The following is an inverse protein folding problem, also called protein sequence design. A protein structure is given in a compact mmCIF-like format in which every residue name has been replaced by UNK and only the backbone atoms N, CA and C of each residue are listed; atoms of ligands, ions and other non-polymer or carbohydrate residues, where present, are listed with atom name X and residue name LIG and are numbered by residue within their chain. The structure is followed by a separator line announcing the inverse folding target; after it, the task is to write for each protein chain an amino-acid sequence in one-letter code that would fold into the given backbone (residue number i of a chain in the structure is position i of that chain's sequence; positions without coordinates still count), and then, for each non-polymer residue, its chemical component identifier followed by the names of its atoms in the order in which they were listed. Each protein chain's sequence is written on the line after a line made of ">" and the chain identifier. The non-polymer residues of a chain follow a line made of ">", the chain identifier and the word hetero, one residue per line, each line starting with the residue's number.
data_IF_478085005164
#
_entry.id   IF_478085005164
#
_cell.length_a   1.000
_cell.length_b   1.000
_cell.length_c   1.000
_cell.angle_alpha   90.00
_cell.angle_beta   90.00
_cell.angle_gamma   90.00
#
_symmetry.space_group_name_H-M   'P 1'
#
loop_
_entity.id
_entity.type
_entity.pdbx_description
1 polymer ?
#
# COMPACT_ATOMS: atom_id res chain seq x y z
N UNK A 1 11.41 -28.34 12.35
CA UNK A 1 9.85 -28.79 11.44
C UNK A 1 9.14 -27.25 12.80
N UNK A 2 8.54 -26.59 11.95
CA UNK A 2 7.58 -25.73 12.84
C UNK A 2 6.41 -26.24 12.18
N UNK A 3 5.70 -26.31 13.59
CA UNK A 3 4.61 -27.39 14.28
C UNK A 3 3.43 -25.65 13.10
N UNK A 4 3.11 -26.92 11.62
CA UNK A 4 2.24 -25.58 10.43
C UNK A 4 0.49 -25.54 11.61
N UNK A 5 0.28 -26.26 12.02
CA UNK A 5 -1.30 -26.34 12.62
C UNK A 5 -1.16 -25.10 13.85
N UNK A 6 0.02 -25.27 14.45
CA UNK A 6 0.45 -24.27 15.80
C UNK A 6 0.12 -22.22 15.16
N UNK A 7 1.31 -22.77 13.67
CA UNK A 7 1.59 -21.39 13.17
C UNK A 7 0.47 -20.96 12.20
N UNK A 8 0.06 -21.43 11.71
CA UNK A 8 -1.50 -21.15 11.10
C UNK A 8 -2.46 -20.33 11.74
N UNK A 9 -2.77 -21.08 13.05
CA UNK A 9 -3.49 -20.56 14.04
C UNK A 9 -2.72 -19.53 14.85
N UNK A 10 -2.47 -19.28 14.93
CA UNK A 10 -1.03 -17.66 15.37
C UNK A 10 -1.11 -16.52 14.56
N UNK A 11 -0.85 -17.34 13.03
CA UNK A 11 -1.02 -16.04 12.07
C UNK A 11 -2.56 -15.55 11.73
N UNK A 12 -3.46 -16.47 11.89
CA UNK A 12 -4.81 -16.07 11.89
C UNK A 12 -5.45 -15.23 12.79
N UNK A 13 -4.38 -15.17 13.77
CA UNK A 13 -5.17 -14.26 14.89
C UNK A 13 -4.50 -12.59 14.29
N UNK A 14 -3.42 -12.74 13.76
CA UNK A 14 -2.50 -11.51 13.23
C UNK A 14 -3.77 -10.66 11.96
N UNK A 15 -4.06 -11.14 11.54
CA UNK A 15 -4.67 -10.33 10.17
C UNK A 15 -4.91 -10.71 8.96
N UNK A 16 -5.74 -11.18 8.24
CA UNK A 16 -6.03 -12.21 7.20
C UNK A 16 -4.93 -12.12 5.90
N UNK A 17 -4.30 -11.12 6.00
CA UNK A 17 -3.16 -10.75 4.75
C UNK A 17 -1.52 -11.19 4.75
N UNK A 18 -1.16 -10.98 6.29
CA UNK A 18 -0.26 -11.86 6.58
C UNK A 18 0.16 -13.42 6.46
N UNK A 19 -1.06 -13.79 6.49
CA UNK A 19 -1.60 -15.27 6.11
C UNK A 19 -1.44 -15.55 4.64
N UNK A 20 -1.82 -14.63 3.34
CA UNK A 20 -1.56 -14.70 2.47
C UNK A 20 -0.60 -14.87 1.97
N UNK A 21 0.20 -14.28 2.69
CA UNK A 21 1.85 -14.05 1.90
C UNK A 21 2.73 -15.40 2.59
N UNK A 22 2.15 -16.02 3.57
CA UNK A 22 2.73 -17.03 4.38
C UNK A 22 2.09 -18.29 3.55
N UNK A 23 1.46 -18.37 2.79
CA UNK A 23 0.27 -19.33 2.14
C UNK A 23 1.27 -19.94 0.64
N UNK A 24 1.41 -18.52 0.02
CA UNK A 24 2.24 -18.33 -0.99
C UNK A 24 3.50 -18.59 -0.96
N UNK A 25 4.05 -18.55 0.19
CA UNK A 25 5.79 -18.77 0.27
C UNK A 25 5.89 -20.58 0.50
N UNK A 26 5.09 -21.09 1.21
CA UNK A 26 4.71 -22.48 1.61
C UNK A 26 4.49 -22.82 0.69
N UNK A 27 3.25 -22.44 -0.91
CA UNK A 27 2.98 -22.95 -2.28
C UNK A 27 4.25 -23.40 -2.66
N UNK A 28 5.30 -22.28 -2.62
CA UNK A 28 6.48 -22.21 -3.70
C UNK A 28 7.64 -22.86 -3.41
N UNK A 29 7.81 -23.35 -1.78
CA UNK A 29 8.84 -23.90 -1.17
C UNK A 29 8.09 -25.51 -1.45
N UNK A 30 6.90 -25.42 -1.22
CA UNK A 30 6.64 -27.20 -1.21
C UNK A 30 5.90 -27.88 -2.21
N UNK A 31 6.33 -28.17 -3.55
CA UNK A 31 6.02 -28.45 -4.45
C UNK A 31 4.98 -30.00 -4.29
N UNK A 32 5.20 -30.47 -3.22
CA UNK A 32 4.41 -32.00 -2.80
C UNK A 32 4.09 -31.84 -1.57
N UNK A 33 3.60 -31.56 -1.34
CA UNK A 33 2.80 -31.47 -0.06
C UNK A 33 1.55 -33.16 0.16
N UNK A 34 2.47 -33.73 1.25
CA UNK A 34 1.10 -35.51 1.44
C UNK A 34 0.15 -34.68 1.71
N UNK A 35 -0.56 -33.70 1.58
CA UNK A 35 -1.44 -33.76 2.33
C UNK A 35 -2.57 -32.64 1.05
N UNK A 36 -3.08 -33.11 -0.05
CA UNK A 36 -3.42 -33.00 -1.42
C UNK A 36 -4.65 -31.82 -0.53
N UNK A 37 -5.48 -32.16 0.22
CA UNK A 37 -6.75 -31.64 0.89
C UNK A 37 -5.83 -29.61 1.96
N UNK A 38 -5.02 -29.92 2.33
CA UNK A 38 -4.20 -28.75 3.16
C UNK A 38 -3.75 -27.85 1.63
N UNK A 39 -2.85 -28.19 1.02
CA UNK A 39 -2.37 -27.73 -0.23
C UNK A 39 -3.57 -27.30 -1.51
N UNK A 40 -5.05 -27.69 -1.40
CA UNK A 40 -5.85 -26.94 -1.95
C UNK A 40 -6.24 -26.03 -1.24
N UNK A 41 -6.49 -26.02 0.06
CA UNK A 41 -7.10 -24.76 0.83
C UNK A 41 -5.84 -23.70 1.02
N UNK A 42 -4.94 -24.06 0.72
CA UNK A 42 -3.70 -23.45 0.66
C UNK A 42 -3.69 -22.32 -0.74
N UNK A 43 -4.23 -23.18 -1.69
CA UNK A 43 -4.00 -22.57 -3.13
C UNK A 43 -5.36 -21.79 -3.40
N UNK A 44 -6.45 -21.63 -2.27
CA UNK A 44 -7.71 -21.40 -2.47
C UNK A 44 -7.44 -19.92 -1.86
N UNK A 45 -6.45 -19.94 -0.97
CA UNK A 45 -6.57 -18.63 0.03
C UNK A 45 -5.48 -17.71 -1.35
N UNK A 46 -4.53 -18.33 -1.99
CA UNK A 46 -3.57 -17.53 -2.23
C UNK A 46 -4.67 -17.04 -3.43
N UNK A 47 -5.25 -17.20 -3.88
CA UNK A 47 -6.20 -17.38 -5.01
C UNK A 47 -7.27 -16.30 -5.03
N UNK A 48 -7.35 -15.88 -3.72
CA UNK A 48 -8.75 -15.21 -3.54
C UNK A 48 -8.73 -13.98 -4.32
N UNK A 49 -7.66 -12.97 -3.88
CA UNK A 49 -8.03 -11.91 -4.39
C UNK A 49 -8.21 -11.68 -5.56
N UNK A 50 -7.81 -12.52 -6.71
CA UNK A 50 -7.69 -12.89 -8.36
C UNK A 50 -8.77 -12.90 -8.63
N UNK A 51 -9.53 -13.69 -7.62
CA UNK A 51 -11.02 -14.15 -7.79
C UNK A 51 -11.84 -13.25 -7.25
N UNK A 52 -11.47 -11.97 -6.33
CA UNK A 52 -12.49 -11.07 -6.26
C UNK A 52 -12.07 -10.12 -7.26
N UNK A 53 -11.19 -9.79 -8.00
CA UNK A 53 -10.74 -9.06 -9.33
C UNK A 53 -11.84 -9.36 -10.54
N UNK A 54 -11.31 -10.49 -10.81
CA UNK A 54 -12.64 -11.69 -11.40
C UNK A 54 -14.40 -10.92 -11.54
N UNK A 55 -14.76 -11.55 -10.13
CA UNK A 55 -15.65 -11.29 -9.58
C UNK A 55 -16.58 -9.65 -9.55
N UNK A 56 -15.35 -8.77 -9.56
CA UNK A 56 -16.03 -7.31 -9.54
C UNK A 56 -15.09 -6.36 -10.90
N UNK A 57 -14.98 -7.46 -11.55
CA UNK A 57 -14.85 -6.83 -12.97
C UNK A 57 -15.36 -5.58 -13.36
N UNK A 58 -16.62 -5.74 -13.62
CA UNK A 58 -17.60 -4.43 -13.81
C UNK A 58 -17.44 -3.30 -12.89
N UNK A 59 -17.22 -3.10 -11.91
CA UNK A 59 -17.45 -2.36 -11.38
C UNK A 59 -15.53 -1.47 -10.88
N UNK A 60 -14.96 -1.97 -11.02
CA UNK A 60 -13.23 -2.36 -11.29
C UNK A 60 -13.18 -0.99 -12.53
N UNK A 61 -14.21 -1.95 -13.82
CA UNK A 61 -13.94 -0.90 -15.01
C UNK A 61 -14.24 0.03 -15.11
N UNK A 62 -15.32 0.63 -14.03
CA UNK A 62 -16.31 1.91 -13.88
C UNK A 62 -15.38 2.98 -13.11
N UNK A 63 -14.39 2.30 -12.34
CA UNK A 63 -13.48 3.43 -10.99
C UNK A 63 -12.37 3.68 -11.84
N UNK A 64 -12.35 4.68 -12.44
CA UNK A 64 -10.71 4.98 -13.00
C UNK A 64 -9.47 5.17 -12.00
N UNK A 65 -9.53 5.08 -11.03
CA UNK A 65 -8.65 4.58 -9.87
C UNK A 65 -8.03 3.30 -9.94
N UNK A 66 -9.13 2.17 -9.51
CA UNK A 66 -9.53 1.26 -9.56
C UNK A 66 -9.37 0.46 -10.34
N UNK A 67 -9.38 0.24 -11.90
CA UNK A 67 -8.83 0.10 -13.29
C UNK A 67 -7.06 0.21 -13.44
N UNK A 68 -6.96 1.43 -12.93
CA UNK A 68 -5.65 1.53 -13.48
C UNK A 68 -4.89 0.74 -12.28
N UNK A 69 -4.95 1.09 -10.96
CA UNK A 69 -4.37 0.44 -10.25
C UNK A 69 -4.37 -1.53 -9.86
N UNK A 70 -5.44 -1.69 -10.10
CA UNK A 70 -5.84 -2.87 -10.53
C UNK A 70 -4.96 -4.11 -12.14
N UNK A 71 -4.40 -2.76 -12.83
CA UNK A 71 -3.62 -3.43 -13.93
C UNK A 71 -2.14 -3.88 -13.25
N UNK A 72 -1.86 -3.92 -12.00
CA UNK A 72 -0.43 -4.00 -11.42
C UNK A 72 -0.75 -5.20 -10.76
N UNK A 73 0.35 -6.34 -11.27
CA UNK A 73 0.75 -7.22 -10.09
C UNK A 73 -0.46 -8.08 -9.77
N UNK A 74 -1.27 -8.23 -11.02
CA UNK A 74 -2.33 -9.25 -11.38
C UNK A 74 -1.94 -10.46 -12.18
N UNK A 75 -0.62 -10.67 -12.54
CA UNK A 75 -0.06 -11.82 -13.15
C UNK A 75 -0.41 -13.20 -12.27
N UNK A 76 -1.17 -14.23 -12.55
CA UNK A 76 -1.33 -15.39 -11.56
C UNK A 76 -0.20 -16.54 -11.70
N UNK A 77 0.85 -15.67 -12.50
CA UNK A 77 1.81 -16.37 -11.74
C UNK A 77 2.25 -15.71 -9.85
N UNK A 78 1.83 -14.83 -9.67
CA UNK A 78 1.97 -14.44 -8.00
C UNK A 78 0.89 -14.94 -7.30
N UNK A 79 -0.05 -16.06 -7.90
CA UNK A 79 -0.87 -16.82 -7.07
C UNK A 79 0.41 -17.58 -6.18
N UNK A 80 1.54 -18.01 -6.75
CA UNK A 80 2.55 -18.79 -5.91
C UNK A 80 3.82 -18.53 -5.72
N UNK A 81 4.39 -17.71 -7.13
CA UNK A 81 6.09 -16.83 -6.99
C UNK A 81 6.00 -15.63 -6.85
N UNK A 82 5.65 -15.42 -5.34
CA UNK A 82 6.54 -14.38 -4.49
C UNK A 82 7.43 -13.91 -5.05
N UNK A 83 8.35 -14.11 -5.86
CA UNK A 83 9.55 -13.46 -6.95
C UNK A 83 9.10 -13.23 -8.18
N UNK A 84 7.54 -13.35 -8.24
CA UNK A 84 7.81 -12.81 -9.99
C UNK A 84 7.52 -11.24 -10.15
N UNK A 85 8.18 -11.12 -11.10
CA UNK A 85 8.40 -9.61 -11.23
C UNK A 85 7.71 -8.70 -12.31
N UNK A 86 6.83 -7.97 -12.04
CA UNK A 86 6.15 -7.39 -13.04
C UNK A 86 6.66 -6.27 -14.12
N UNK A 87 7.03 -7.00 -15.20
CA UNK A 87 7.73 -6.04 -15.99
C UNK A 87 7.06 -4.60 -16.07
N UNK A 88 5.81 -4.18 -15.96
CA UNK A 88 5.40 -2.61 -16.15
C UNK A 88 5.80 -1.98 -15.14
N UNK A 89 5.91 -2.56 -13.64
CA UNK A 89 6.15 -2.10 -12.59
C UNK A 89 7.18 -2.00 -12.39
N UNK A 90 8.10 -2.94 -12.93
CA UNK A 90 9.42 -2.10 -13.08
C UNK A 90 10.41 -1.31 -13.82
N UNK A 91 9.54 -1.15 -14.91
CA UNK A 91 9.84 0.35 -15.70
C UNK A 91 9.37 1.32 -15.25
N UNK A 92 8.04 1.61 -14.70
CA UNK A 92 7.62 3.00 -13.65
C UNK A 92 8.22 3.07 -12.13
N UNK A 93 8.81 1.81 -11.51
CA UNK A 93 10.11 2.27 -10.82
C UNK A 93 11.09 2.86 -11.45
N UNK A 94 11.50 2.41 -12.40
CA UNK A 94 13.13 2.74 -12.91
C UNK A 94 12.74 4.25 -13.69
N UNK A 95 11.25 4.74 -13.96
CA UNK A 95 11.39 5.96 -14.64
C UNK A 95 10.94 7.05 -13.13
N UNK A 96 10.25 6.33 -11.96
CA UNK A 96 10.50 7.20 -10.75
C UNK A 96 12.10 7.45 -10.08
N UNK A 97 12.66 6.43 -10.03
CA UNK A 97 14.29 6.59 -9.35
C UNK A 97 14.90 6.87 -10.80
N UNK A 98 14.66 7.48 -11.56
CA UNK A 98 15.44 8.45 -13.15
C UNK A 98 15.26 10.00 -12.47
N UNK A 99 13.58 9.89 -12.54
CA UNK A 99 13.35 11.71 -11.78
C UNK A 99 13.68 12.08 -10.70
N UNK A 100 14.11 11.39 -9.87
CA UNK A 100 14.61 11.65 -8.36
C UNK A 100 16.41 11.06 -8.39
N UNK A 101 16.47 10.93 -9.03
CA UNK A 101 18.12 10.73 -9.05
C UNK A 101 18.31 9.77 -8.12
N UNK A 102 17.14 8.56 -7.58
CA UNK A 102 17.65 7.83 -6.88
C UNK A 102 17.96 6.24 -7.37
N UNK A 103 18.83 5.73 -6.45
CA UNK A 103 19.69 4.70 -6.94
C UNK A 103 19.13 3.36 -6.01
N UNK A 104 18.15 3.16 -5.71
CA UNK A 104 17.42 2.58 -4.73
C UNK A 104 17.46 1.31 -5.53
N UNK A 105 17.11 0.11 -4.96
CA UNK A 105 17.05 -1.13 -5.57
C UNK A 105 15.55 -1.51 -6.00
N UNK A 106 14.95 -2.14 -7.22
CA UNK A 106 13.44 -2.23 -7.63
C UNK A 106 13.38 -4.21 -7.38
N UNK A 107 12.54 -4.02 -6.07
CA UNK A 107 12.22 -5.65 -5.22
C UNK A 107 11.11 -6.56 -5.85
N UNK A 108 10.45 -6.03 -7.04
CA UNK A 108 9.21 -6.59 -7.64
C UNK A 108 7.73 -6.33 -6.93
N UNK A 109 6.54 -7.34 -6.64
CA UNK A 109 5.19 -6.30 -6.78
C UNK A 109 4.80 -6.54 -4.89
N UNK A 110 5.65 -7.46 -4.08
CA UNK A 110 5.80 -7.07 -2.88
C UNK A 110 6.64 -6.13 -1.96
N UNK A 111 7.39 -5.84 -2.99
CA UNK A 111 8.25 -4.21 -2.68
C UNK A 111 7.47 -2.98 -2.35
N UNK A 112 7.07 -2.59 -1.00
CA UNK A 112 6.22 -1.64 -0.93
C UNK A 112 6.50 -0.07 -1.77
N UNK A 113 7.98 0.33 -2.05
CA UNK A 113 8.77 1.21 -2.64
C UNK A 113 8.54 0.65 -4.03
N UNK A 114 8.97 -0.20 -4.72
CA UNK A 114 8.59 -0.22 -6.22
C UNK A 114 6.95 0.28 -6.43
N UNK A 115 6.19 -0.71 -5.67
CA UNK A 115 4.62 -1.31 -6.03
C UNK A 115 4.19 0.45 -5.71
N UNK A 116 4.29 1.01 -4.61
CA UNK A 116 4.00 2.76 -4.56
C UNK A 116 4.76 3.82 -5.92
N UNK A 117 5.34 3.70 -5.90
CA UNK A 117 5.75 4.63 -7.65
C UNK A 117 5.18 4.12 -8.40
N UNK A 118 4.87 2.64 -8.81
CA UNK A 118 3.85 2.09 -10.10
C UNK A 118 2.69 2.62 -9.91
N UNK A 119 2.12 2.35 -8.92
CA UNK A 119 0.84 3.26 -8.19
C UNK A 119 0.49 4.51 -8.68
N UNK A 120 1.40 4.87 -8.09
CA UNK A 120 1.85 6.36 -8.11
C UNK A 120 1.75 7.25 -10.35
N UNK A 121 2.64 6.45 -10.46
CA UNK A 121 2.71 6.29 -12.10
C UNK A 121 1.46 6.59 -12.89
N UNK A 122 0.93 5.22 -12.35
CA UNK A 122 -0.31 4.79 -13.38
C UNK A 122 -2.04 5.38 -12.56
N UNK A 123 -1.73 6.29 -11.58
CA UNK A 123 -3.05 7.00 -10.79
C UNK A 123 -2.56 8.56 -11.86
N UNK A 124 -1.25 9.24 -12.17
CA UNK A 124 -1.45 10.11 -12.26
C UNK A 124 -1.77 9.81 -14.02
N UNK A 125 -1.41 8.78 -14.56
CA UNK A 125 -1.47 8.78 -15.94
C UNK A 125 -3.40 8.79 -16.49
N UNK A 126 -3.67 7.63 -15.27
CA UNK A 126 -5.35 7.64 -15.79
C UNK A 126 -5.72 8.64 -15.59
N UNK A 127 -5.68 9.43 -14.51
CA UNK A 127 -6.40 10.96 -14.93
C UNK A 127 -5.60 11.90 -15.55
N UNK A 128 -4.67 12.24 -16.36
CA UNK A 128 -4.50 13.19 -16.66
C UNK A 128 -4.32 12.97 -18.22
N UNK A 129 -4.33 11.35 -18.31
CA UNK A 129 -4.45 10.48 -20.02
C UNK A 129 -2.98 10.26 -19.94
N UNK A 130 -2.13 11.16 -19.28
CA UNK A 130 -0.32 11.12 -19.93
C UNK A 130 0.45 11.09 -19.07
N UNK A 131 1.57 10.41 -18.79
CA UNK A 131 2.26 11.19 -17.57
C UNK A 131 3.21 11.82 -17.92
N UNK A 132 2.71 13.11 -17.32
CA UNK A 132 3.73 14.22 -17.73
C UNK A 132 3.66 15.15 -16.43
N UNK A 133 4.59 15.00 -15.53
CA UNK A 133 5.19 16.19 -14.39
C UNK A 133 5.66 17.36 -14.90
N UNK A 134 5.48 18.19 -14.39
CA UNK A 134 5.65 19.67 -14.75
C UNK A 134 7.65 19.93 -14.10
N UNK A 135 8.37 20.65 -14.36
CA UNK A 135 9.55 20.78 -13.44
C UNK A 135 9.27 21.24 -12.18
N UNK A 136 8.38 22.43 -11.81
CA UNK A 136 8.12 22.56 -10.27
C UNK A 136 7.34 21.02 -9.87
N UNK A 137 6.80 20.34 -10.70
CA UNK A 137 6.33 19.34 -9.45
C UNK A 137 7.52 17.90 -9.40
N UNK A 138 7.85 18.14 -10.39
CA UNK A 138 9.58 17.01 -10.15
C UNK A 138 10.49 17.49 -8.87
N UNK A 139 10.92 18.88 -9.20
CA UNK A 139 11.56 19.48 -7.86
C UNK A 139 10.85 19.47 -6.66
N UNK A 140 9.62 19.49 -6.39
CA UNK A 140 8.93 19.70 -5.25
C UNK A 140 8.73 17.40 -5.28
N UNK A 141 8.56 16.90 -5.94
CA UNK A 141 8.84 15.42 -5.98
C UNK A 141 10.36 14.87 -4.79
N UNK A 142 11.38 15.56 -5.59
CA UNK A 142 12.94 15.61 -5.21
C UNK A 142 13.01 16.35 -4.15
N UNK A 143 12.57 17.53 -3.97
CA UNK A 143 12.86 18.21 -2.58
C UNK A 143 12.11 17.16 -1.01
N UNK A 144 10.84 16.93 -1.73
CA UNK A 144 9.64 16.38 -0.50
C UNK A 144 9.90 15.11 -0.04
N UNK A 145 10.82 14.21 -1.24
CA UNK A 145 10.37 12.84 -1.36
C UNK A 145 11.65 12.29 -0.26
N UNK A 146 12.82 13.31 -0.06
CA UNK A 146 13.91 12.42 1.05
C UNK A 146 13.58 12.36 2.25
N UNK A 147 13.97 11.36 2.90
CA UNK A 147 13.54 11.01 4.08
C UNK A 147 14.29 11.70 5.61
N UNK A 148 15.28 12.70 5.32
CA UNK A 148 15.48 13.57 6.35
C UNK A 148 14.81 14.82 6.50
N UNK A 149 14.27 14.93 5.46
CA UNK A 149 12.80 16.49 5.80
C UNK A 149 12.35 16.78 6.82
N UNK A 150 12.05 15.67 7.57
CA UNK A 150 10.84 16.16 9.03
C UNK A 150 10.74 14.82 9.98
N UNK A 151 11.16 15.50 11.17
CA UNK A 151 11.28 14.17 12.11
C UNK A 151 10.03 13.68 12.96
N UNK A 152 9.97 12.93 13.37
CA UNK A 152 8.83 12.31 14.57
C UNK A 152 7.24 12.92 13.49
N UNK A 153 6.09 13.56 14.33
CA UNK A 153 5.17 14.05 14.19
C UNK A 153 4.98 15.39 13.12
N UNK A 154 5.97 15.67 12.88
CA UNK A 154 5.61 16.91 12.40
C UNK A 154 5.64 16.80 10.66
N UNK A 155 6.27 15.55 9.42
CA UNK A 155 5.97 14.96 8.70
C UNK A 155 4.17 14.51 8.28
N UNK A 156 3.21 14.69 9.71
CA UNK A 156 2.39 14.43 9.55
C UNK A 156 1.65 15.68 9.76
N UNK A 157 1.99 16.54 10.30
CA UNK A 157 1.05 18.09 10.53
C UNK A 157 1.25 18.15 8.99
N UNK A 158 2.35 18.32 8.32
CA UNK A 158 2.52 18.76 7.09
C UNK A 158 1.55 17.96 5.84
N UNK A 159 1.47 16.77 6.18
CA UNK A 159 0.09 16.19 5.20
C UNK A 159 -1.09 16.56 5.78
N UNK A 160 -1.44 16.44 7.24
CA UNK A 160 -2.76 16.94 7.68
C UNK A 160 -2.88 18.28 7.39
N UNK A 161 -2.39 19.50 6.84
CA UNK A 161 -2.30 20.60 6.35
C UNK A 161 -2.57 20.70 5.33
N UNK A 162 -1.55 19.98 4.17
CA UNK A 162 -1.79 19.91 3.14
C UNK A 162 -3.18 19.41 2.52
N UNK A 163 -3.72 18.00 2.84
CA UNK A 163 -5.14 17.51 2.84
C UNK A 163 -6.29 19.01 2.86
N UNK A 164 -6.26 19.40 3.74
CA UNK A 164 -7.13 20.38 4.43
C UNK A 164 -6.91 21.12 3.35
N UNK A 165 -5.95 22.41 2.69
CA UNK A 165 -5.83 23.14 1.80
C UNK A 165 -5.96 22.95 0.62
N UNK A 166 -5.61 21.48 0.03
CA UNK A 166 -5.68 21.15 -1.53
C UNK A 166 -7.40 20.77 -1.87
N UNK A 167 -7.86 21.75 -2.56
CA UNK A 167 -9.61 21.57 -2.45
C UNK A 167 -9.53 20.85 -3.79
N UNK A 168 -8.55 20.36 -4.67
CA UNK A 168 -8.64 19.57 -5.90
C UNK A 168 -8.09 18.01 -5.35
N UNK A 169 -8.59 16.89 -6.54
CA UNK A 169 -7.98 15.51 -6.87
C UNK A 169 -6.41 15.90 -6.66
N UNK A 170 -6.22 14.96 -6.00
CA UNK A 170 -4.65 14.72 -5.11
C UNK A 170 -4.30 13.50 -5.45
N UNK A 171 -3.07 13.30 -5.36
CA UNK A 171 -2.39 12.18 -5.01
C UNK A 171 -1.62 12.04 -4.07
N UNK A 172 -1.12 11.74 -2.75
CA UNK A 172 0.20 11.41 -1.82
C UNK A 172 0.95 10.18 -1.82
N UNK A 173 1.99 10.62 -2.02
CA UNK A 173 2.79 9.21 -2.15
C UNK A 173 4.07 9.79 -0.62
N UNK A 174 3.48 8.70 0.23
CA UNK A 174 4.14 8.86 1.89
C UNK A 174 4.92 7.93 1.97
N UNK A 175 6.36 8.26 2.76
CA UNK A 175 7.48 7.49 3.06
C UNK A 175 7.21 7.81 4.66
N UNK A 176 7.73 6.18 5.62
CA UNK A 176 7.99 6.51 6.43
C UNK A 176 8.96 5.69 6.77
N UNK A 177 9.75 5.77 7.96
CA UNK A 177 10.74 5.08 8.57
C UNK A 177 10.99 4.64 9.81
N UNK A 178 10.44 4.07 10.77
CA UNK A 178 10.35 3.73 12.41
C UNK A 178 11.65 2.72 12.56
N UNK A 179 12.52 3.70 13.50
CA UNK A 179 13.47 2.72 13.55
C UNK A 179 14.84 3.04 12.57
N UNK A 180 15.68 2.14 12.44
CA UNK A 180 16.57 2.33 11.63
C UNK A 180 16.77 1.46 10.29
N UNK A 181 16.40 0.00 11.01
CA UNK A 181 15.96 -0.82 9.69
C UNK A 181 14.44 -0.71 9.19
N UNK A 182 13.38 -0.16 9.42
CA UNK A 182 12.05 -0.44 8.86
C UNK A 182 11.98 0.93 8.37
N UNK A 183 11.32 0.44 7.10
CA UNK A 183 11.12 1.88 6.08
C UNK A 183 9.63 1.18 4.88
N UNK A 184 8.89 2.22 5.06
CA UNK A 184 7.32 1.57 3.76
C UNK A 184 6.99 2.95 2.90
N UNK A 185 6.37 2.54 2.42
CA UNK A 185 6.28 3.52 1.41
C UNK A 185 5.03 3.23 0.89
N UNK A 186 3.44 4.25 0.95
CA UNK A 186 2.14 4.05 0.64
C UNK A 186 1.53 5.40 -0.38
N UNK A 187 0.71 4.82 -1.06
CA UNK A 187 -0.16 5.85 -1.75
C UNK A 187 -1.29 6.13 -0.71
N UNK A 188 -1.75 7.51 -0.98
CA UNK A 188 -3.03 8.05 -0.72
C UNK A 188 -3.85 8.77 -1.78
N UNK A 189 -4.78 8.72 -2.45
CA UNK A 189 -5.12 8.89 -3.51
C UNK A 189 -6.63 9.90 -2.43
N UNK A 190 -6.78 11.01 -3.18
CA UNK A 190 -7.90 12.36 -3.06
C UNK A 190 -8.64 12.32 -3.78
N UNK A 191 -10.31 12.41 -4.02
CA UNK A 191 -11.01 12.12 -5.13
C UNK A 191 -12.11 12.96 -4.36
N UNK A 192 -12.45 14.15 -5.11
CA UNK A 192 -13.88 14.76 -5.28
C UNK A 192 -14.59 13.60 -5.90
N UNK A 193 -16.06 13.35 -5.06
CA UNK A 193 -17.15 12.56 -5.26
C UNK A 193 -18.41 13.12 -5.07
N UNK A 194 -18.84 13.68 -7.05
CA UNK A 194 -20.39 13.99 -6.78
C UNK A 194 -21.11 13.28 -6.34
N UNK A 195 -21.93 14.18 -5.48
CA UNK A 195 -23.05 13.75 -5.11
C UNK A 195 -24.45 13.27 -5.89
N UNK A 196 -25.17 12.24 -6.31
CA UNK A 196 -26.17 12.18 -6.98
C UNK A 196 -27.49 13.29 -6.83
N UNK A 197 -27.39 13.12 -5.70
CA UNK A 197 -28.72 13.81 -5.13
C UNK A 197 -28.76 15.38 -4.50
N UNK A 198 -27.93 15.90 -5.16
CA UNK A 198 -27.85 17.71 -4.99
C UNK A 198 -27.52 17.93 -3.82
N UNK A 199 -26.81 17.26 -3.01
CA UNK A 199 -25.88 18.19 -1.75
C UNK A 199 -24.21 18.21 -2.14
N UNK A 200 -23.95 18.82 -1.00
CA UNK A 200 -22.42 19.27 -1.76
C UNK A 200 -21.76 18.07 -1.64
N UNK A 201 -21.09 18.08 -2.79
CA UNK A 201 -19.69 16.52 -2.76
C UNK A 201 -18.74 16.69 -1.65
N UNK A 202 -18.19 15.82 -2.09
CA UNK A 202 -17.35 15.43 -0.53
C UNK A 202 -15.56 14.55 -0.98
N UNK A 203 -14.87 14.67 -0.66
CA UNK A 203 -13.90 14.16 -0.61
C UNK A 203 -13.41 12.26 0.10
N UNK A 204 -13.14 11.63 -1.03
CA UNK A 204 -12.98 10.29 -1.04
C UNK A 204 -11.52 9.92 -0.76
N UNK A 205 -10.87 9.20 -0.13
CA UNK A 205 -9.69 8.91 -0.05
C UNK A 205 -9.75 7.29 0.34
N UNK A 206 -8.24 7.05 -0.34
CA UNK A 206 -8.31 5.80 -0.84
C UNK A 206 -6.70 5.81 -0.67
N UNK A 207 -6.26 4.49 0.52
CA UNK A 207 -4.98 4.35 0.29
C UNK A 207 -4.41 2.72 -0.06
N UNK A 208 -3.70 2.78 -1.04
CA UNK A 208 -3.18 1.80 -1.83
C UNK A 208 -1.36 1.28 -1.07
N UNK A 209 -1.13 -0.12 -1.04
CA UNK A 209 -0.23 -0.56 -0.34
C UNK A 209 0.40 -1.35 -0.64
N UNK A 210 1.25 -2.43 -0.69
CA UNK A 210 2.17 -3.48 -0.66
C UNK A 210 3.15 -3.10 0.05
N UNK A 211 3.36 -4.98 0.89
CA UNK A 211 4.41 -4.81 1.89
C UNK A 211 5.17 -5.92 1.61
N UNK A 212 6.31 -5.66 1.97
CA UNK A 212 7.59 -6.57 1.47
C UNK A 212 7.56 -8.09 2.71
N UNK A 213 7.62 -8.44 2.24
CA UNK A 213 7.31 -10.12 3.36
C UNK A 213 6.23 -10.40 3.73
N UNK A 214 5.13 -9.39 3.72
CA UNK A 214 3.59 -9.58 4.36
C UNK A 214 2.39 -9.49 2.68
N UNK A 215 2.20 -8.53 1.85
CA UNK A 215 1.16 -9.10 1.31
C UNK A 215 1.62 -8.15 -0.26
N UNK A 216 0.79 -8.26 -1.36
CA UNK A 216 0.81 -7.86 -2.70
C UNK A 216 -0.32 -7.02 -2.10
N UNK A 217 -0.18 -5.88 -3.42
CA UNK A 217 -1.16 -4.47 -3.67
C UNK A 217 -2.70 -5.33 -3.71
N UNK A 218 -2.70 -5.97 -4.39
CA UNK A 218 -4.39 -6.67 -4.27
C UNK A 218 -4.79 -7.60 -3.42
N UNK A 219 -3.87 -8.04 -2.48
CA UNK A 219 -4.60 -8.66 -1.50
C UNK A 219 -5.52 -7.84 -0.41
N UNK A 220 -4.77 -6.41 -0.30
CA UNK A 220 -4.88 -4.86 0.18
C UNK A 220 -5.84 -4.80 -0.44
N UNK A 221 -6.09 -4.41 -1.73
CA UNK A 221 -7.28 -4.11 -2.08
C UNK A 221 -8.37 -4.71 -1.92
N UNK A 222 -8.48 -5.49 -1.53
CA UNK A 222 -9.20 -6.84 -1.42
C UNK A 222 -9.87 -6.74 0.05
N UNK A 223 -8.81 -6.77 0.66
CA UNK A 223 -8.98 -6.79 2.11
C UNK A 223 -10.03 -5.12 2.58
N UNK A 224 -10.03 -4.22 1.68
CA UNK A 224 -10.59 -3.03 1.81
C UNK A 224 -11.91 -2.65 1.40
N UNK A 225 -12.14 -4.22 0.61
CA UNK A 225 -13.37 -4.14 -0.18
C UNK A 225 -14.03 -2.63 -0.77
N UNK A 226 -12.96 -2.28 -1.86
CA UNK A 226 -12.89 -0.98 -2.67
C UNK A 226 -13.64 -1.41 -3.68
N UNK A 227 -14.02 -2.36 -4.41
CA UNK A 227 -14.62 -2.82 -5.39
C UNK A 227 -16.14 -3.44 -5.29
N UNK A 228 -16.74 -3.92 -4.03
CA UNK A 228 -17.93 -3.90 -3.56
C UNK A 228 -18.48 -2.61 -3.03
N UNK A 229 -17.19 -2.07 -2.63
CA UNK A 229 -17.89 -0.30 -2.14
C UNK A 229 -17.03 0.64 -2.43
N UNK A 230 -17.38 0.88 -3.52
CA UNK A 230 -16.46 1.77 -4.52
C UNK A 230 -16.47 3.38 -4.23
N UNK A 231 -17.80 3.49 -3.29
CA UNK A 231 -17.72 5.18 -2.93
C UNK A 231 -17.31 5.54 -1.66
N UNK A 232 -16.57 4.23 -0.89
CA UNK A 232 -15.85 4.21 0.52
C UNK A 232 -14.54 4.56 0.27
N UNK A 233 -13.98 5.12 1.80
CA UNK A 233 -12.72 5.39 1.27
C UNK A 233 -12.33 5.80 2.88
N UNK A 234 -11.04 5.42 3.56
CA UNK A 234 -10.51 5.62 4.72
C UNK A 234 -11.19 7.19 5.05
N UNK A 235 -10.98 7.11 6.86
CA UNK A 235 -11.06 7.89 7.68
C UNK A 235 -10.25 8.71 7.57
N UNK A 236 -9.98 9.59 6.62
CA UNK A 236 -8.78 9.72 6.70
C UNK A 236 -7.92 10.44 8.38
N UNK A 237 -8.76 11.55 8.37
CA UNK A 237 -8.51 12.09 9.35
C UNK A 237 -8.52 11.35 10.66
N UNK A 238 -9.07 10.14 11.13
CA UNK A 238 -8.86 9.42 12.04
C UNK A 238 -7.25 8.59 11.86
N UNK A 239 -6.94 8.75 10.40
CA UNK A 239 -5.92 8.25 9.96
C UNK A 239 -4.65 9.09 10.29
N UNK A 240 -5.03 10.27 10.21
CA UNK A 240 -3.85 10.99 10.29
C UNK A 240 -3.49 11.56 12.06
N UNK A 241 -4.69 11.62 12.37
CA UNK A 241 -4.66 11.64 14.47
C UNK A 241 -3.59 10.02 14.76
N UNK A 242 -3.72 8.80 14.53
CA UNK A 242 -3.54 7.47 14.46
C UNK A 242 -2.06 8.01 14.32
N UNK A 243 -1.50 8.26 13.30
CA UNK A 243 -0.34 8.36 12.47
C UNK A 243 0.61 9.47 13.28
N UNK A 244 -0.07 10.07 13.63
CA UNK A 244 0.67 11.15 14.90
C UNK A 244 0.82 10.69 16.09
N UNK A 245 -0.04 9.75 16.89
CA UNK A 245 0.14 9.35 17.87
C UNK A 245 1.61 8.24 17.56
N UNK A 246 1.38 7.51 16.77
CA UNK A 246 2.39 6.51 16.80
C UNK A 246 4.00 7.04 16.04
N UNK A 247 3.98 8.37 15.91
CA UNK A 247 5.41 9.01 15.36
C UNK A 247 5.69 9.90 16.37
N UNK A 248 5.09 10.07 17.79
CA UNK A 248 5.06 11.08 18.55
C UNK A 248 5.51 9.79 19.90
N UNK A 249 4.81 8.68 19.38
CA UNK A 249 4.78 7.91 20.77
C UNK A 249 6.32 6.68 21.24
N UNK A 250 7.57 7.44 21.50
CA UNK A 250 8.91 6.93 21.50
C UNK A 250 9.17 5.35 21.17
N UNK A 251 8.12 4.49 22.42
CA UNK A 251 8.17 3.07 22.19
C UNK A 251 6.83 2.42 22.03
N UNK A 252 6.54 1.74 21.20
CA UNK A 252 5.40 1.14 20.49
C UNK A 252 4.85 0.08 22.02
N UNK A 253 3.80 0.13 22.60
CA UNK A 253 2.99 -0.57 23.13
C UNK A 253 2.01 -1.27 22.08
N UNK A 254 1.24 -2.19 22.67
CA UNK A 254 0.37 -3.11 22.10
C UNK A 254 -1.17 -2.13 21.40
N UNK A 255 -1.43 -1.15 21.98
CA UNK A 255 -2.23 -0.37 21.21
C UNK A 255 -1.30 -0.03 20.42
N UNK A 256 -0.57 0.74 20.31
CA UNK A 256 0.44 1.43 18.64
C UNK A 256 0.56 0.33 17.94
N UNK A 257 0.69 -0.85 18.19
CA UNK A 257 0.81 -2.25 17.34
C UNK A 257 -0.79 -2.26 16.44
N UNK A 258 -1.64 -2.25 17.54
CA UNK A 258 -3.02 -2.52 16.60
C UNK A 258 -3.20 -1.57 15.90
N UNK A 259 -3.26 -0.19 16.14
CA UNK A 259 -3.23 1.33 15.68
C UNK A 259 -2.84 0.91 14.09
N UNK A 260 -1.18 0.75 13.84
CA UNK A 260 -0.09 -0.16 12.92
C UNK A 260 -1.44 -0.86 11.59
N UNK A 261 -1.51 -1.96 12.74
CA UNK A 261 -1.92 -3.58 12.37
C UNK A 261 -3.11 -2.53 11.20
N UNK A 262 -4.12 -1.93 12.09
CA UNK A 262 -5.52 -1.85 11.78
C UNK A 262 -5.54 -0.84 10.39
N UNK A 263 -4.31 0.26 10.26
CA UNK A 263 -3.98 0.98 8.53
C UNK A 263 -3.44 0.24 7.68
N UNK A 264 -1.94 -0.44 8.29
CA UNK A 264 -0.86 -1.22 6.88
C UNK A 264 -1.55 -2.70 7.20
N UNK A 265 -2.02 -3.44 7.71
CA UNK A 265 -2.26 -4.75 7.55
C UNK A 265 -1.39 -5.84 7.67
N UNK A 266 -0.24 -5.50 8.28
CA UNK A 266 0.77 -6.20 8.23
C UNK A 266 1.30 -5.86 9.69
N UNK A 267 2.03 -6.91 10.31
CA UNK A 267 2.73 -6.89 11.62
C UNK A 267 4.09 -5.97 11.05
N UNK A 268 4.55 -4.52 12.03
CA UNK A 268 5.30 -4.01 12.36
C UNK A 268 6.69 -5.07 12.51
N UNK A 269 7.81 -4.89 12.54
CA UNK A 269 8.94 -5.59 12.91
C UNK A 269 9.26 -5.25 14.16
N UNK A 270 10.23 -6.14 14.83
CA UNK A 270 9.93 -6.04 16.52
C UNK A 270 11.24 -4.74 16.77
N UNK A 271 11.77 -3.83 16.11
CA UNK A 271 12.73 -3.15 16.49
C UNK A 271 11.67 -1.44 16.14
N UNK A 272 10.62 -1.81 15.95
CA UNK A 272 9.79 -0.19 15.96
C UNK A 272 9.15 -0.08 17.46
N UNK A 273 9.87 -1.28 18.45
CA UNK A 273 9.04 -1.49 20.11
C UNK A 273 10.32 -0.56 21.01
N UNK A 274 11.31 -0.40 20.53
CA UNK A 274 12.53 0.23 20.98
C UNK A 274 12.43 1.83 20.19
N UNK A 275 13.39 2.76 21.10
CA UNK A 275 13.54 3.92 21.14
C UNK A 275 14.24 3.80 19.23
N UNK A 276 13.80 4.92 18.71
CA UNK A 276 14.54 4.81 17.46
C UNK A 276 13.85 6.18 16.90
N UNK A 277 14.93 5.88 15.88
CA UNK A 277 14.44 7.39 14.84
C UNK A 277 13.42 6.70 14.43
N UNK A 278 12.23 8.48 14.10
CA UNK A 278 11.00 8.32 13.21
C UNK A 278 10.79 9.43 12.28
N UNK A 279 10.70 9.25 11.13
CA UNK A 279 10.74 9.90 10.25
C UNK A 279 9.26 9.63 9.15
N UNK A 280 9.09 10.67 8.84
CA UNK A 280 7.64 10.53 8.16
C UNK A 280 7.76 11.71 6.65
N UNK A 281 7.59 11.44 5.89
CA UNK A 281 7.72 12.07 4.37
C UNK A 281 6.66 12.30 3.71
N UNK A 282 6.26 13.44 2.66
CA UNK A 282 5.14 13.08 1.95
C UNK A 282 5.36 14.23 0.60
N UNK A 283 5.08 13.50 -0.48
CA UNK A 283 5.58 14.81 -1.31
C UNK A 283 3.61 14.58 -2.30
N UNK A 284 3.15 15.05 -3.40
CA UNK A 284 1.92 15.04 -3.98
C UNK A 284 2.00 15.62 -4.75
N UNK A 285 0.80 15.20 -6.19
CA UNK A 285 0.57 15.56 -7.28
C UNK A 285 -0.53 15.55 -7.36
N UNK A 286 -1.20 16.96 -8.04
CA UNK A 286 -2.54 17.56 -8.48
C UNK A 286 -2.98 16.52 -9.33
N UNK A 287 -4.12 16.10 -9.58
CA UNK A 287 -4.74 15.10 -10.44
C UNK A 287 -5.58 16.22 -11.48
#
# INVERSE_FOLDING_TARGET
>A
MVNLKKWVHHKRQRGLIDYKWAVRNYLLNHTHCEDEAQEKSFFLESLSPFLYLQQYAPIILQDRSLQAVCQLCTDLNLVIDINHQDLQLNILGQKFNQLIHSARELRACYDCGTTARGVFFQLIKAYRHDFHLSPQEIERVKSEYYMTRYHGAEGVDVLRSRMRTIDHNCLFMCAMQLGEEFGHVYILEKTWQDEHDGHSGHFRYRMYQSCLRAYLLIDYIETMDYARHPNQGIDIFAHLEHLEHLFSTPVWGAKEIDQFNNWFKFTPPDEVKTPGRKLFTNTFILL
#
